data_IF_211018503883
#
_entry.id   IF_211018503883
#
_cell.length_a   1.000
_cell.length_b   1.000
_cell.length_c   1.000
_cell.angle_alpha   90.00
_cell.angle_beta   90.00
_cell.angle_gamma   90.00
#
_symmetry.space_group_name_H-M   'P 1'
#
loop_
_entity.id
_entity.type
_entity.pdbx_description
1 polymer ?
#
# COMPACT_ATOMS: atom_id res chain seq x y z
N UNK A 1 -32.44 -15.24 3.40
CA UNK A 1 -32.17 -13.78 2.58
C UNK A 1 -31.28 -13.37 3.75
N UNK A 2 -30.22 -12.96 3.84
CA UNK A 2 -29.68 -11.89 4.50
C UNK A 2 -28.80 -10.68 3.70
N UNK A 3 -29.33 -9.16 3.93
CA UNK A 3 -28.81 -8.31 3.49
C UNK A 3 -27.51 -8.17 3.72
N UNK A 4 -26.54 -8.03 2.79
CA UNK A 4 -25.56 -7.43 2.85
C UNK A 4 -25.37 -5.62 2.56
N UNK A 5 -25.11 -5.39 3.70
CA UNK A 5 -25.16 -3.58 3.63
C UNK A 5 -23.56 -3.50 3.15
N UNK A 6 -23.57 -2.88 1.94
CA UNK A 6 -22.06 -2.37 1.03
C UNK A 6 -21.81 -1.18 2.00
N UNK A 7 -20.56 -1.06 3.04
CA UNK A 7 -19.79 -0.03 3.84
C UNK A 7 -19.16 0.85 2.47
N UNK A 8 -20.22 2.08 2.34
CA UNK A 8 -19.28 3.07 1.33
C UNK A 8 -18.91 3.64 2.36
N UNK A 9 -17.84 3.72 2.15
CA UNK A 9 -16.37 4.54 2.77
C UNK A 9 -16.57 5.63 1.60
N UNK A 10 -17.51 6.76 1.92
CA UNK A 10 -17.74 8.07 1.45
C UNK A 10 -16.48 8.85 1.74
N UNK A 11 -15.39 9.01 1.20
CA UNK A 11 -13.97 9.77 1.49
C UNK A 11 -14.97 11.50 1.17
N UNK A 12 -15.77 11.75 1.86
CA UNK A 12 -15.76 13.47 2.55
C UNK A 12 -14.59 13.66 1.96
N UNK A 13 -13.57 14.74 0.95
CA UNK A 13 -12.85 15.46 1.29
C UNK A 13 -13.74 16.95 1.85
N UNK A 14 -13.27 16.77 3.06
CA UNK A 14 -13.46 17.98 4.15
C UNK A 14 -12.45 19.22 3.51
N UNK A 15 -12.97 20.23 3.17
CA UNK A 15 -11.62 21.10 2.89
C UNK A 15 -11.57 21.71 4.58
N UNK A 16 -10.42 21.68 4.48
CA UNK A 16 -9.90 21.70 6.16
C UNK A 16 -9.38 23.09 5.89
N UNK A 17 -9.96 24.21 6.10
CA UNK A 17 -9.04 25.45 6.61
C UNK A 17 -8.56 24.77 7.42
N UNK A 18 -7.15 25.11 7.30
CA UNK A 18 -6.11 25.18 8.28
C UNK A 18 -5.65 26.33 8.86
N UNK A 19 -6.71 26.19 9.84
CA UNK A 19 -5.64 27.59 10.67
C UNK A 19 -4.09 27.40 10.53
N UNK A 20 -3.86 28.27 10.66
CA UNK A 20 -2.06 28.20 10.88
C UNK A 20 -2.09 28.38 12.37
N UNK A 21 -2.08 27.56 13.34
CA UNK A 21 -1.89 27.52 14.84
C UNK A 21 -0.06 27.09 14.80
N UNK A 22 0.44 28.20 14.93
CA UNK A 22 1.74 28.44 15.01
C UNK A 22 1.84 27.68 16.86
N UNK A 23 1.93 25.94 16.67
CA UNK A 23 2.50 25.82 17.86
C UNK A 23 4.04 25.73 18.00
N UNK A 24 4.63 26.71 19.19
CA UNK A 24 6.15 26.88 19.49
C UNK A 24 6.55 25.36 19.63
N UNK A 25 6.58 24.17 18.80
CA UNK A 25 6.36 22.84 19.31
C UNK A 25 6.78 22.28 17.66
N UNK A 26 8.08 21.27 17.84
CA UNK A 26 8.36 20.45 16.82
C UNK A 26 7.23 20.29 16.13
N UNK A 27 6.32 20.29 15.97
CA UNK A 27 5.38 18.98 15.69
C UNK A 27 5.07 19.55 14.42
N UNK A 28 4.86 18.96 13.51
CA UNK A 28 4.56 19.22 11.57
C UNK A 28 3.70 18.22 11.15
N UNK A 29 3.11 18.37 9.95
CA UNK A 29 2.52 17.82 9.02
C UNK A 29 3.08 17.63 7.94
N UNK A 30 3.68 16.57 7.50
CA UNK A 30 3.91 16.37 5.88
C UNK A 30 2.89 15.69 5.32
N UNK A 31 2.27 16.10 4.01
CA UNK A 31 1.81 15.43 2.88
C UNK A 31 2.28 15.16 1.96
N UNK A 32 2.30 14.14 1.55
CA UNK A 32 3.35 13.55 0.22
C UNK A 32 1.92 13.10 -0.74
N UNK A 33 1.83 13.64 -2.17
CA UNK A 33 1.52 13.00 -3.32
C UNK A 33 2.15 12.41 -4.29
N UNK A 34 1.86 11.34 -4.73
CA UNK A 34 3.28 10.75 -5.66
C UNK A 34 2.43 9.14 -6.66
N UNK A 35 3.19 8.48 -6.62
CA UNK A 35 3.06 7.07 -7.18
C UNK A 35 3.68 6.29 -6.80
N UNK A 36 3.45 4.71 -6.76
CA UNK A 36 4.02 3.95 -6.53
C UNK A 36 3.63 3.13 -7.76
N UNK A 37 5.30 1.96 -7.24
CA UNK A 37 4.91 0.55 -8.52
C UNK A 37 4.98 -0.45 -7.23
N UNK A 38 4.18 -0.94 -7.44
CA UNK A 38 4.29 -2.50 -6.53
C UNK A 38 4.53 -3.45 -7.27
N UNK A 39 5.60 -4.18 -7.03
CA UNK A 39 6.22 -5.59 -7.80
C UNK A 39 6.57 -6.41 -6.69
N UNK A 40 4.87 -7.72 -7.00
CA UNK A 40 5.41 -8.68 -6.11
C UNK A 40 6.47 -9.81 -6.73
N UNK A 41 6.90 -10.38 -5.44
CA UNK A 41 8.11 -11.14 -5.60
C UNK A 41 7.63 -12.42 -6.96
N UNK A 42 8.66 -12.88 -7.13
CA UNK A 42 8.94 -13.99 -7.91
C UNK A 42 8.23 -15.43 -7.48
N UNK A 43 7.39 -16.22 -7.68
CA UNK A 43 6.33 -16.98 -8.19
C UNK A 43 5.71 -17.23 -5.85
N UNK A 44 4.43 -16.48 -6.41
CA UNK A 44 3.48 -16.09 -5.09
C UNK A 44 3.19 -16.96 -4.93
N UNK A 45 3.52 -18.43 -4.74
CA UNK A 45 2.82 -19.41 -3.96
C UNK A 45 2.20 -20.85 -4.99
N UNK A 46 1.43 -21.77 -4.29
CA UNK A 46 1.16 -22.58 -5.47
C UNK A 46 -0.79 -22.79 -5.49
N UNK A 47 -1.65 -22.84 -5.54
CA UNK A 47 -2.56 -22.80 -5.87
C UNK A 47 -3.28 -24.08 -6.93
N UNK A 48 -3.84 -24.91 -6.09
CA UNK A 48 -4.66 -26.30 -6.80
C UNK A 48 -2.99 -27.16 -7.30
N UNK A 49 -2.14 -26.67 -6.49
CA UNK A 49 -0.77 -27.81 -7.15
C UNK A 49 -0.12 -26.62 -8.45
N UNK A 50 0.01 -25.65 -8.66
CA UNK A 50 0.15 -24.95 -9.83
C UNK A 50 0.75 -23.92 -9.16
N UNK A 51 1.68 -23.35 -9.38
CA UNK A 51 2.83 -22.05 -9.68
C UNK A 51 2.22 -20.97 -10.08
N UNK A 52 1.46 -20.38 -8.58
CA UNK A 52 0.63 -18.63 -9.07
C UNK A 52 2.00 -17.76 -9.61
N UNK A 53 2.02 -16.54 -9.91
CA UNK A 53 2.36 -15.41 -10.58
C UNK A 53 1.59 -14.13 -9.96
N UNK A 54 1.69 -12.99 -9.62
CA UNK A 54 0.85 -12.06 -9.17
C UNK A 54 1.93 -10.64 -10.11
N UNK A 55 0.93 -9.70 -11.54
CA UNK A 55 1.64 -8.91 -12.39
C UNK A 55 2.04 -7.81 -11.35
N UNK A 56 2.86 -6.78 -11.77
CA UNK A 56 2.80 -5.79 -11.14
C UNK A 56 1.81 -4.59 -11.07
N UNK A 57 1.96 -3.60 -10.54
CA UNK A 57 1.01 -2.57 -10.83
C UNK A 57 1.60 -1.57 -10.14
N UNK A 58 1.12 0.03 -11.32
CA UNK A 58 1.55 1.68 -10.92
C UNK A 58 0.22 1.93 -10.18
N UNK A 59 0.29 2.54 -8.96
CA UNK A 59 -0.72 3.65 -8.64
C UNK A 59 -0.47 4.98 -8.10
N UNK A 60 -1.43 6.32 -8.16
CA UNK A 60 -1.13 6.83 -7.33
C UNK A 60 -1.26 6.80 -5.74
N UNK A 61 -0.46 7.64 -5.19
CA UNK A 61 -0.57 7.21 -3.58
C UNK A 61 -0.31 8.73 -2.95
N UNK A 62 -0.98 8.48 -1.64
CA UNK A 62 -1.36 9.58 -0.49
C UNK A 62 -0.58 9.54 0.83
N UNK A 63 0.43 10.15 1.52
CA UNK A 63 0.94 9.95 2.49
C UNK A 63 0.99 10.71 3.40
N UNK A 64 0.28 10.73 4.69
CA UNK A 64 0.35 12.12 5.29
C UNK A 64 1.25 11.06 6.80
N UNK A 65 1.96 12.39 6.71
CA UNK A 65 3.19 12.09 8.38
C UNK A 65 3.07 13.04 9.18
N UNK A 66 2.53 12.88 10.42
CA UNK A 66 2.71 13.32 11.69
C UNK A 66 4.42 13.47 12.73
N UNK A 67 5.11 14.84 12.41
CA UNK A 67 6.30 14.82 13.09
C UNK A 67 6.33 15.32 14.52
N UNK A 68 6.04 14.19 15.33
CA UNK A 68 6.08 14.70 16.64
C UNK A 68 7.25 14.80 17.58
N UNK A 69 8.47 14.67 17.04
CA UNK A 69 9.83 15.18 17.14
C UNK A 69 10.61 15.59 15.60
N UNK A 70 11.64 16.33 15.52
CA UNK A 70 12.49 15.98 14.77
C UNK A 70 12.74 15.06 13.62
N UNK A 71 12.89 13.88 14.48
CA UNK A 71 13.66 12.98 13.99
C UNK A 71 12.64 11.76 13.64
N UNK A 72 11.20 11.84 14.36
CA UNK A 72 10.17 10.86 14.72
C UNK A 72 8.99 11.19 14.04
N UNK A 73 8.08 10.27 12.68
CA UNK A 73 7.27 10.71 12.41
C UNK A 73 6.31 9.19 12.47
N UNK A 74 4.86 9.72 12.80
CA UNK A 74 3.86 8.56 12.46
C UNK A 74 2.81 8.55 11.23
N UNK A 75 3.24 7.42 10.28
CA UNK A 75 2.48 8.12 8.78
C UNK A 75 1.55 6.79 8.55
N UNK A 76 0.24 7.59 8.01
CA UNK A 76 -0.74 6.73 7.29
C UNK A 76 -0.63 6.82 5.60
N UNK A 77 0.00 5.51 5.30
CA UNK A 77 -0.29 5.23 3.70
C UNK A 77 -1.40 4.92 2.82
N UNK A 78 -2.04 5.53 1.98
CA UNK A 78 -2.49 5.11 1.36
C UNK A 78 -2.46 5.25 0.07
N UNK A 79 -3.14 4.74 -0.85
CA UNK A 79 -3.08 4.10 -2.84
C UNK A 79 -4.46 4.32 -3.03
N UNK A 80 -4.23 4.65 -4.29
CA UNK A 80 -5.66 3.81 -5.18
C UNK A 80 -5.83 2.91 -5.46
N UNK A 81 -6.56 1.93 -5.25
CA UNK A 81 -6.37 0.78 -5.60
C UNK A 81 -5.93 0.23 -6.95
N UNK A 82 -4.97 -0.73 -6.12
CA UNK A 82 -4.26 -1.37 -7.17
C UNK A 82 -4.96 -2.40 -8.18
N UNK A 83 -4.08 -2.74 -9.20
CA UNK A 83 -4.91 -4.14 -10.00
C UNK A 83 -3.93 -5.13 -10.50
N UNK A 84 -4.07 -6.46 -10.28
CA UNK A 84 -3.16 -7.15 -10.13
C UNK A 84 -3.82 -8.68 -11.24
N UNK A 85 -3.78 -9.41 -11.97
CA UNK A 85 -3.68 -10.40 -12.85
C UNK A 85 -3.11 -11.33 -12.04
N UNK A 86 -3.82 -12.41 -11.61
CA UNK A 86 -3.06 -13.82 -11.09
C UNK A 86 -3.08 -14.90 -11.90
N UNK A 87 -1.16 -15.47 -12.66
CA UNK A 87 -1.54 -16.23 -13.55
C UNK A 87 -1.42 -17.40 -13.10
N UNK A 88 -0.99 -18.73 -13.47
CA UNK A 88 -0.96 -20.43 -12.96
C UNK A 88 -0.06 -20.90 -14.07
N UNK A 89 0.72 -21.39 -13.39
CA UNK A 89 1.85 -22.36 -14.47
C UNK A 89 0.97 -23.21 -15.45
N UNK A 90 1.02 -23.03 -17.21
CA UNK A 90 0.27 -24.16 -17.64
C UNK A 90 -1.25 -23.74 -17.88
N UNK A 91 -1.38 -22.38 -17.36
CA UNK A 91 -2.79 -22.21 -17.58
C UNK A 91 -3.63 -20.51 -17.95
N UNK A 92 -2.35 -19.72 -18.20
CA UNK A 92 -2.23 -18.31 -17.94
C UNK A 92 -2.47 -17.48 -16.88
N UNK A 93 -3.57 -16.41 -17.43
CA UNK A 93 -4.35 -15.47 -16.08
C UNK A 93 -5.68 -16.13 -15.99
N UNK A 94 -6.01 -16.72 -14.88
CA UNK A 94 -7.27 -17.36 -14.21
C UNK A 94 -8.00 -16.44 -13.28
N UNK A 95 -7.64 -15.24 -12.49
CA UNK A 95 -8.26 -14.35 -11.82
C UNK A 95 -7.66 -12.88 -11.78
N UNK A 96 -8.43 -11.89 -11.51
CA UNK A 96 -8.09 -10.78 -11.60
C UNK A 96 -8.57 -9.89 -10.11
N UNK A 97 -8.02 -9.23 -9.54
CA UNK A 97 -8.48 -8.45 -8.47
C UNK A 97 -7.72 -6.85 -8.07
N UNK A 98 -8.20 -6.57 -7.36
CA UNK A 98 -7.99 -5.31 -6.44
C UNK A 98 -7.83 -5.19 -5.44
N UNK A 99 -6.52 -4.61 -5.04
CA UNK A 99 -6.16 -4.25 -3.69
C UNK A 99 -6.18 -3.12 -3.10
N UNK A 100 -6.46 -2.61 -1.85
CA UNK A 100 -6.01 -1.78 -1.03
C UNK A 100 -5.40 -1.41 -0.15
N UNK A 101 -4.05 -1.32 0.15
CA UNK A 101 -2.82 -2.08 1.33
C UNK A 101 -2.40 -0.51 1.66
N UNK A 102 -3.46 -0.25 2.82
CA UNK A 102 -3.15 0.84 3.79
C UNK A 102 -2.32 0.42 5.05
N UNK A 103 -1.00 1.39 5.22
CA UNK A 103 -0.16 1.21 5.72
C UNK A 103 -0.26 2.23 6.77
N UNK A 104 0.22 1.68 8.43
CA UNK A 104 -0.09 2.90 9.27
C UNK A 104 1.54 2.08 9.70
N UNK A 105 2.77 3.09 9.76
CA UNK A 105 4.28 3.67 9.82
C UNK A 105 4.90 4.38 10.97
N UNK A 106 5.91 3.97 11.55
CA UNK A 106 6.56 5.29 12.34
C UNK A 106 7.67 4.81 11.66
N UNK A 107 8.19 6.31 11.35
CA UNK A 107 9.50 6.28 10.61
C UNK A 107 10.77 7.17 11.55
N UNK A 108 12.22 7.12 11.39
CA UNK A 108 13.15 7.86 11.70
C UNK A 108 13.54 8.29 10.93
N UNK A 109 13.46 9.84 10.87
CA UNK A 109 14.16 10.51 9.94
C UNK A 109 16.05 10.82 10.56
N UNK A 110 17.32 10.40 9.79
CA UNK A 110 18.34 10.99 10.70
C UNK A 110 19.19 11.87 10.29
N UNK A 111 18.87 12.83 9.48
CA UNK A 111 18.81 14.30 9.01
C UNK A 111 18.14 14.93 9.00
N UNK A 112 17.02 14.91 9.55
CA UNK A 112 15.76 16.11 9.71
C UNK A 112 16.03 17.36 8.54
N UNK A 113 17.22 18.00 9.01
CA UNK A 113 17.22 19.07 8.65
C UNK A 113 18.30 19.74 7.30
N UNK A 114 18.76 18.32 6.97
CA UNK A 114 19.84 18.45 5.89
C UNK A 114 19.02 18.54 4.74
N UNK A 115 19.76 18.93 3.85
CA UNK A 115 19.41 19.35 1.94
C UNK A 115 19.02 17.68 1.78
N UNK A 116 19.12 16.48 2.54
CA UNK A 116 19.00 15.19 1.89
C UNK A 116 18.59 14.48 2.89
N UNK A 117 17.55 13.97 3.89
CA UNK A 117 17.15 13.15 5.14
C UNK A 117 16.98 12.23 4.55
N UNK A 118 18.08 10.96 5.11
CA UNK A 118 17.84 9.62 5.16
C UNK A 118 16.65 9.18 6.56
N UNK A 119 15.54 8.20 5.73
CA UNK A 119 14.82 7.62 7.28
C UNK A 119 14.70 6.21 6.64
N UNK A 120 14.33 5.18 7.74
CA UNK A 120 13.76 4.17 7.83
C UNK A 120 12.53 4.10 8.58
N UNK A 121 11.53 3.01 8.38
CA UNK A 121 10.34 2.70 9.05
C UNK A 121 9.67 1.58 9.10
N UNK A 122 9.15 1.20 10.04
CA UNK A 122 8.38 0.16 10.39
C UNK A 122 7.08 0.13 10.69
N UNK A 123 6.52 -0.42 10.12
CA UNK A 123 4.99 -0.45 10.07
C UNK A 123 3.57 -1.74 10.00
N UNK A 124 2.39 -1.70 10.11
CA UNK A 124 1.73 -2.70 10.09
C UNK A 124 0.50 -2.46 8.85
N UNK A 125 1.00 -3.62 7.69
CA UNK A 125 -0.03 -2.96 6.79
C UNK A 125 -0.83 -4.32 6.41
N UNK A 126 -2.53 -3.56 6.31
CA UNK A 126 -3.24 -3.95 6.17
C UNK A 126 -3.98 -4.44 4.54
N UNK A 127 -3.90 -5.43 3.89
CA UNK A 127 -4.37 -5.48 2.38
C UNK A 127 -5.58 -5.75 2.80
N UNK A 128 -6.67 -5.15 1.85
CA UNK A 128 -8.06 -5.76 1.57
C UNK A 128 -7.90 -5.91 -0.14
N UNK A 129 -8.43 -6.96 -0.18
CA UNK A 129 -8.76 -7.40 -1.54
C UNK A 129 -10.01 -8.03 -1.90
N UNK A 130 -10.88 -7.01 -3.14
CA UNK A 130 -11.91 -6.65 -3.49
C UNK A 130 -11.80 -6.88 -5.18
N UNK A 131 -13.04 -6.69 -5.47
CA UNK A 131 -13.79 -6.77 -7.23
C UNK A 131 -12.56 -8.10 -7.93
N UNK A 132 -12.27 -9.59 -6.73
CA UNK A 132 -12.04 -10.61 -7.34
C UNK A 132 -12.92 -11.12 -8.28
N UNK A 133 -12.41 -11.60 -9.19
CA UNK A 133 -12.98 -12.57 -10.46
C UNK A 133 -12.30 -13.43 -11.15
N UNK A 134 -12.52 -14.55 -11.54
CA UNK A 134 -12.35 -15.64 -12.30
C UNK A 134 -12.07 -15.84 -13.67
N UNK A 135 -11.19 -15.35 -14.67
CA UNK A 135 -10.50 -15.00 -16.46
C UNK A 135 -10.24 -16.38 -16.69
N UNK A 136 -10.07 -16.53 -17.93
CA UNK A 136 -9.62 -17.53 -18.33
C UNK A 136 -10.04 -19.29 -18.31
N UNK A 137 -9.18 -19.86 -17.58
CA UNK A 137 -9.61 -21.34 -16.96
C UNK A 137 -10.77 -20.91 -15.61
N UNK A 138 -10.55 -20.35 -14.84
CA UNK A 138 -11.75 -20.12 -14.02
C UNK A 138 -12.59 -18.87 -14.55
N UNK A 139 -13.07 -18.69 -15.66
CA UNK A 139 -14.19 -18.19 -15.54
C UNK A 139 -15.40 -18.51 -15.55
N UNK A 140 -16.32 -17.81 -15.13
CA UNK A 140 -17.57 -17.81 -14.53
C UNK A 140 -17.15 -18.90 -13.10
N UNK A 141 -16.22 -18.88 -12.45
CA UNK A 141 -16.26 -19.88 -11.10
C UNK A 141 -16.05 -18.61 -10.12
N UNK A 142 -16.64 -18.52 -8.98
CA UNK A 142 -16.30 -16.92 -7.78
C UNK A 142 -14.87 -17.72 -7.14
N UNK A 143 -14.28 -16.45 -7.35
CA UNK A 143 -12.95 -16.75 -7.07
C UNK A 143 -12.91 -15.72 -5.78
N UNK A 144 -12.06 -15.99 -4.54
CA UNK A 144 -12.28 -15.21 -3.45
C UNK A 144 -10.72 -15.06 -2.90
N UNK A 145 -10.29 -13.60 -2.61
CA UNK A 145 -8.82 -13.90 -1.89
C UNK A 145 -8.97 -13.42 -0.52
N UNK A 146 -8.54 -13.99 0.37
CA UNK A 146 -8.73 -13.21 1.87
C UNK A 146 -8.19 -12.22 2.36
N UNK A 147 -8.54 -10.66 3.42
CA UNK A 147 -7.59 -9.99 3.57
C UNK A 147 -6.35 -10.58 4.49
N UNK A 148 -5.13 -9.49 4.69
CA UNK A 148 -3.99 -9.73 4.76
C UNK A 148 -3.23 -8.71 5.88
N UNK A 149 -3.21 -9.25 6.96
CA UNK A 149 -2.33 -8.41 8.22
C UNK A 149 -1.14 -8.92 8.05
N UNK A 150 0.23 -7.72 8.15
CA UNK A 150 1.36 -8.06 7.91
C UNK A 150 2.40 -7.14 8.13
N UNK A 151 3.53 -7.09 8.62
CA UNK A 151 4.52 -5.83 8.93
C UNK A 151 5.20 -5.36 7.92
N UNK A 152 5.21 -4.17 7.81
CA UNK A 152 6.13 -3.49 6.78
C UNK A 152 7.40 -2.88 7.08
N UNK A 153 8.13 -3.11 6.10
CA UNK A 153 9.45 -1.73 6.15
C UNK A 153 9.61 -0.89 5.34
N UNK A 154 9.49 0.21 5.27
CA UNK A 154 10.19 1.54 4.72
C UNK A 154 12.05 2.36 4.88
N UNK A 155 12.30 2.54 3.72
CA UNK A 155 13.59 2.99 3.74
C UNK A 155 13.40 4.06 2.42
N UNK A 156 14.02 5.54 2.83
CA UNK A 156 13.93 7.04 1.70
C UNK A 156 15.05 7.94 1.97
N UNK A 157 14.90 8.40 0.98
CA UNK A 157 15.38 9.60 1.61
C UNK A 157 14.08 11.15 1.02
N UNK A 158 14.33 12.10 1.94
CA UNK A 158 13.54 13.49 1.43
C UNK A 158 14.33 14.65 1.05
N UNK A 159 14.00 14.97 0.16
CA UNK A 159 15.18 15.83 -0.63
C UNK A 159 14.57 17.85 -0.57
N UNK A 160 15.09 18.63 0.07
CA UNK A 160 14.74 19.59 0.82
C UNK A 160 14.61 20.12 -0.43
N UNK A 161 13.19 20.77 -1.31
CA UNK A 161 13.34 21.78 -2.49
C UNK A 161 13.06 23.14 -1.87
N UNK A 162 12.35 23.51 -0.74
CA UNK A 162 12.69 24.52 -0.24
C UNK A 162 11.92 25.01 1.18
N UNK A 163 11.72 25.82 1.53
CA UNK A 163 11.43 25.33 3.63
C UNK A 163 10.22 24.14 3.64
N UNK A 164 9.51 24.86 3.03
CA UNK A 164 8.18 23.68 2.55
C UNK A 164 7.96 22.13 2.11
N UNK A 165 8.68 22.41 1.17
CA UNK A 165 8.61 21.62 -0.52
C UNK A 165 9.83 20.72 0.14
N UNK A 166 9.20 19.23 -0.41
CA UNK A 166 10.32 18.12 -0.39
C UNK A 166 9.84 17.14 -1.82
N UNK A 167 10.75 16.47 -1.99
CA UNK A 167 10.83 15.61 -2.97
C UNK A 167 10.99 14.34 -2.26
N UNK A 168 10.47 12.80 -2.70
CA UNK A 168 10.56 11.60 -1.67
C UNK A 168 10.53 10.64 -2.45
N UNK A 169 12.28 9.73 -2.16
CA UNK A 169 12.10 8.55 -2.90
C UNK A 169 11.93 7.87 -1.97
N UNK A 170 11.67 6.11 -2.12
CA UNK A 170 11.43 5.31 -0.97
C UNK A 170 11.30 4.16 -1.74
N UNK A 171 11.51 2.91 -1.29
CA UNK A 171 11.50 1.56 -1.17
C UNK A 171 10.80 0.66 0.12
N UNK A 172 9.81 -0.06 0.08
CA UNK A 172 9.11 -0.66 0.76
C UNK A 172 8.44 -2.38 0.51
N UNK A 173 8.66 -2.60 1.60
CA UNK A 173 8.34 -4.17 1.55
C UNK A 173 7.25 -4.47 2.70
N UNK A 174 5.76 -5.27 2.02
CA UNK A 174 4.86 -5.81 3.03
C UNK A 174 5.45 -7.28 3.21
N UNK A 175 4.99 -7.98 4.47
CA UNK A 175 4.35 -9.01 4.35
C UNK A 175 2.76 -9.35 3.85
N UNK A 176 2.28 -9.76 3.03
CA UNK A 176 0.95 -10.20 2.24
C UNK A 176 0.94 -11.55 2.21
N UNK A 177 0.05 -12.51 2.65
CA UNK A 177 -0.35 -13.47 2.77
C UNK A 177 -1.49 -13.83 2.89
N UNK A 178 -2.01 -14.48 2.03
CA UNK A 178 -3.85 -14.13 1.77
C UNK A 178 -4.49 -15.83 1.26
N UNK A 179 -4.91 -16.23 1.93
CA UNK A 179 -6.03 -17.65 1.48
C UNK A 179 -7.11 -17.50 -0.21
N UNK A 180 -5.99 -18.39 -0.57
CA UNK A 180 -7.12 -17.90 -2.47
C UNK A 180 -8.61 -19.55 -1.90
N UNK A 181 -9.87 -19.17 -2.09
CA UNK A 181 -10.95 -19.81 -2.58
C UNK A 181 -11.56 -19.89 -3.96
N UNK A 182 -11.53 -20.78 -4.48
CA UNK A 182 -12.89 -21.47 -5.54
C UNK A 182 -13.73 -21.68 -5.22
N UNK A 183 -15.19 -21.24 -5.94
CA UNK A 183 -16.75 -21.81 -5.21
C UNK A 183 -16.80 -21.77 -3.21
N UNK A 184 -15.97 -21.40 -2.78
CA UNK A 184 -15.91 -21.34 -1.35
C UNK A 184 -15.16 -22.36 -1.02
N UNK A 185 -13.99 -22.91 -1.93
CA UNK A 185 -12.80 -23.91 -1.18
C UNK A 185 -11.82 -23.75 -1.39
N UNK A 186 -10.81 -23.46 -0.49
CA UNK A 186 -9.78 -23.46 -0.56
C UNK A 186 -8.43 -23.79 -1.06
N UNK A 187 -7.98 -23.22 -2.43
CA UNK A 187 -7.53 -23.55 -3.34
C UNK A 187 -5.55 -23.38 -2.81
N UNK A 188 -5.37 -22.49 -1.82
CA UNK A 188 -4.44 -22.64 -1.69
C UNK A 188 -3.87 -20.79 -1.04
N UNK A 189 -2.36 -20.61 -0.33
CA UNK A 189 -2.09 -19.20 -0.61
C UNK A 189 -1.77 -18.36 -1.36
N UNK A 190 -1.78 -17.43 -1.90
CA UNK A 190 -0.89 -16.11 -2.39
C UNK A 190 0.18 -15.87 -1.53
N UNK A 191 1.66 -15.51 -1.82
CA UNK A 191 2.27 -14.95 -1.01
C UNK A 191 2.73 -13.97 -2.14
N UNK A 192 1.77 -12.65 -1.61
CA UNK A 192 2.45 -11.68 -2.38
C UNK A 192 4.11 -10.95 -2.57
N UNK A 193 4.32 -10.32 -0.75
CA UNK A 193 5.38 -9.91 -0.23
C UNK A 193 6.04 -9.25 -1.19
N UNK A 194 5.65 -8.22 -1.89
CA UNK A 194 5.69 -7.01 -3.18
C UNK A 194 6.89 -6.32 -2.26
N UNK A 195 7.68 -6.13 -3.16
CA UNK A 195 8.49 -4.59 -3.12
C UNK A 195 7.85 -3.53 -3.73
N UNK A 196 7.97 -2.52 -3.29
CA UNK A 196 6.88 -1.32 -3.68
C UNK A 196 7.98 0.24 -4.07
N UNK A 197 8.30 0.60 -5.09
CA UNK A 197 9.00 1.85 -5.32
C UNK A 197 8.03 2.73 -5.30
N UNK A 198 8.62 3.67 -4.66
CA UNK A 198 7.73 5.17 -4.95
C UNK A 198 7.93 6.54 -4.70
N UNK A 199 7.76 7.15 -5.70
CA UNK A 199 7.90 8.68 -5.80
C UNK A 199 7.17 9.48 -5.56
N UNK A 200 7.57 10.91 -4.75
CA UNK A 200 6.12 12.17 -4.34
C UNK A 200 6.79 12.95 -3.87
N UNK A 201 6.11 14.36 -4.51
CA UNK A 201 6.01 15.31 -3.69
C UNK A 201 5.60 15.55 -2.67
N UNK A 202 6.03 16.75 -1.76
CA UNK A 202 5.57 16.66 -0.07
C UNK A 202 5.44 17.95 0.06
N UNK A 203 4.78 18.41 1.34
CA UNK A 203 3.90 19.55 1.65
C UNK A 203 4.52 19.64 2.89
N UNK A 204 5.14 20.29 4.21
CA UNK A 204 5.39 20.64 5.64
C UNK A 204 4.46 21.61 5.74
N UNK A 205 3.53 21.68 6.58
CA UNK A 205 2.77 22.57 7.36
C UNK A 205 3.70 23.22 8.69
#
# INVERSE_FOLDING_TARGET
MKSLLPFAFAATLGAFAVSTVHAEGNDSWVVRIGGAVVAPKDNNGTLAGAGADVSSSTRPTIDLEYMFTPNWGVDVLGAWPFQHDVSLAGLGTVARTRQLPPTLGVNYHFMPDAALSPFLGVGVNYTNFFDTHGTGALYGQRVSIANSWGGAVRAGFDMKISDNWLATVDVRWADIESDVKVNGDRIGKAKIDPVVFGASVGYRF
#
